data_IF_013878516376
#
_entry.id   IF_013878516376
#
_cell.length_a   1.000
_cell.length_b   1.000
_cell.length_c   1.000
_cell.angle_alpha   90.00
_cell.angle_beta   90.00
_cell.angle_gamma   90.00
#
_symmetry.space_group_name_H-M   'P 1'
#
loop_
_entity.id
_entity.type
_entity.pdbx_description
1 polymer ?
#
# COMPACT_ATOMS: atom_id res chain seq x y z
N UNK A 1 -0.66 15.85 4.75
CA UNK A 1 -0.29 14.47 3.98
C UNK A 1 -0.29 12.94 5.05
N UNK A 2 -0.15 12.37 4.17
CA UNK A 2 0.45 10.64 5.35
C UNK A 2 1.46 10.13 4.63
N UNK A 3 1.86 9.60 5.15
CA UNK A 3 3.26 8.78 5.22
C UNK A 3 2.60 6.89 4.72
N UNK A 4 1.04 6.72 4.74
CA UNK A 4 0.53 5.79 4.24
C UNK A 4 0.31 5.61 3.20
N UNK A 5 0.44 4.37 2.38
CA UNK A 5 0.64 4.49 0.79
C UNK A 5 -1.04 3.34 0.51
N UNK A 6 -1.55 3.67 -0.22
CA UNK A 6 -2.58 2.53 -0.31
C UNK A 6 -2.07 1.62 -1.88
N UNK A 7 -2.35 0.46 -1.15
CA UNK A 7 -1.98 -0.48 -2.41
C UNK A 7 -2.42 -2.01 -2.97
N UNK A 8 -3.29 -1.47 -4.47
CA UNK A 8 -4.09 -1.91 -4.99
C UNK A 8 -3.68 -2.99 -6.24
N UNK A 9 -4.90 -3.99 -6.24
CA UNK A 9 -4.54 -5.00 -7.37
C UNK A 9 -2.98 -5.51 -7.43
N UNK A 10 -2.92 -6.33 -5.89
CA UNK A 10 -1.74 -7.18 -5.67
C UNK A 10 -1.88 -8.72 -6.10
N UNK A 11 -1.12 -9.38 -6.57
CA UNK A 11 -1.45 -11.03 -6.54
C UNK A 11 -1.89 -11.05 -5.16
N UNK A 12 -2.47 -12.43 -5.93
CA UNK A 12 -3.25 -13.36 -4.30
C UNK A 12 -2.08 -13.75 -3.52
N UNK A 13 -1.00 -13.75 -4.16
CA UNK A 13 -0.09 -14.67 -3.29
C UNK A 13 0.80 -13.88 -2.66
N UNK A 14 0.78 -12.55 -3.11
CA UNK A 14 2.08 -11.55 -2.73
C UNK A 14 2.14 -11.67 -1.23
N UNK A 15 3.25 -11.28 -0.44
CA UNK A 15 3.79 -11.53 0.70
C UNK A 15 3.82 -9.83 1.21
N UNK A 16 3.84 -10.01 2.68
CA UNK A 16 4.38 -8.88 3.33
C UNK A 16 6.17 -8.58 2.97
N UNK A 17 6.78 -9.79 2.84
CA UNK A 17 8.18 -9.44 2.73
C UNK A 17 8.37 -9.01 1.48
N UNK A 18 7.92 -9.00 0.36
CA UNK A 18 7.19 -8.93 -1.38
C UNK A 18 6.92 -7.49 -1.42
N UNK A 19 6.11 -7.42 -0.76
CA UNK A 19 5.88 -6.24 -0.68
C UNK A 19 6.86 -5.16 -0.39
N UNK A 20 6.98 -5.46 1.11
CA UNK A 20 8.41 -4.43 1.78
C UNK A 20 9.34 -4.14 0.73
N UNK A 21 9.41 -5.75 0.07
CA UNK A 21 10.85 -5.42 -1.07
C UNK A 21 10.64 -4.68 -2.59
N UNK A 22 9.71 -4.38 -2.52
CA UNK A 22 9.24 -3.76 -3.70
C UNK A 22 9.02 -2.50 -3.54
N UNK A 23 8.17 -1.87 -2.10
CA UNK A 23 8.52 -0.43 -2.07
C UNK A 23 9.38 -0.39 -1.71
N UNK A 24 10.64 -0.90 -0.87
CA UNK A 24 11.58 0.06 -0.54
C UNK A 24 12.99 -0.14 -1.64
N UNK A 25 12.85 -0.14 -2.58
CA UNK A 25 13.21 0.14 -3.78
C UNK A 25 13.87 1.14 -3.85
N UNK A 26 15.20 1.53 -4.28
CA UNK A 26 15.21 3.35 -4.24
C UNK A 26 15.79 3.63 -3.06
N UNK A 27 15.91 2.39 -1.74
CA UNK A 27 16.10 3.77 -0.52
C UNK A 27 15.26 3.92 0.28
N UNK A 28 14.13 3.57 -0.33
CA UNK A 28 12.59 3.86 0.57
C UNK A 28 12.76 3.34 2.15
N UNK A 29 12.25 3.83 2.61
CA UNK A 29 12.23 3.26 4.32
C UNK A 29 10.84 2.78 4.48
N UNK A 30 10.92 1.81 4.53
CA UNK A 30 9.56 0.96 4.46
C UNK A 30 9.20 0.29 6.25
N UNK A 31 8.17 1.72 6.89
CA UNK A 31 8.12 1.26 8.19
C UNK A 31 7.50 -0.07 8.92
N UNK A 32 6.07 -0.39 8.18
CA UNK A 32 5.20 -1.06 8.25
C UNK A 32 4.63 -1.64 6.93
N UNK A 33 4.04 -2.82 6.63
CA UNK A 33 3.02 -3.57 5.71
C UNK A 33 2.31 -3.91 6.55
N UNK A 34 0.79 -3.75 5.93
CA UNK A 34 -0.48 -3.89 6.36
C UNK A 34 -1.28 -4.70 5.21
N UNK A 35 -1.27 -5.92 4.98
CA UNK A 35 -2.08 -6.33 3.90
C UNK A 35 -2.99 -6.79 4.41
N UNK A 36 -4.16 -6.83 3.83
CA UNK A 36 -5.78 -6.86 4.28
C UNK A 36 -5.92 -8.33 3.63
N UNK A 37 -6.34 -9.18 4.69
CA UNK A 37 -6.81 -10.52 4.21
C UNK A 37 -8.44 -10.93 4.67
N UNK A 38 -9.29 -11.16 3.49
CA UNK A 38 -10.42 -11.58 4.03
C UNK A 38 -10.27 -12.71 5.21
N UNK A 39 -10.94 -12.39 6.21
CA UNK A 39 -11.39 -13.56 7.45
C UNK A 39 -11.93 -14.87 6.76
N UNK A 40 -12.79 -14.29 6.33
CA UNK A 40 -13.61 -15.95 5.30
C UNK A 40 -12.88 -17.35 4.68
N UNK A 41 -11.52 -16.58 4.43
CA UNK A 41 -11.47 -17.20 2.94
C UNK A 41 -9.92 -17.35 3.59
N UNK A 42 -9.08 -16.45 4.45
CA UNK A 42 -8.08 -16.37 4.90
C UNK A 42 -6.90 -15.97 3.49
N UNK A 43 -7.30 -15.69 2.48
CA UNK A 43 -6.78 -15.15 1.16
C UNK A 43 -6.72 -13.65 1.47
N UNK A 44 -5.46 -12.86 1.24
CA UNK A 44 -5.06 -11.84 0.42
C UNK A 44 -6.29 -10.82 -0.43
N UNK A 45 -7.05 -10.48 0.30
CA UNK A 45 -7.90 -9.49 -0.46
C UNK A 45 -7.23 -8.15 -2.15
N UNK A 46 -5.99 -8.33 -2.23
CA UNK A 46 -5.68 -8.09 -2.94
C UNK A 46 -5.24 -6.46 -2.72
N UNK A 47 -5.50 -5.86 -1.95
CA UNK A 47 -5.16 -4.58 -1.48
C UNK A 47 -4.31 -4.70 0.07
N UNK A 48 -3.84 -3.34 -0.16
CA UNK A 48 -2.64 -3.64 1.79
C UNK A 48 -2.46 -1.94 1.49
N UNK A 49 -1.85 -1.28 2.95
CA UNK A 49 -1.12 -0.23 2.95
C UNK A 49 0.54 -0.67 3.51
N UNK A 50 0.97 0.41 2.91
CA UNK A 50 2.30 0.79 3.62
C UNK A 50 2.84 1.67 4.14
N UNK A 51 3.36 1.67 5.50
CA UNK A 51 3.70 2.97 5.69
C UNK A 51 5.38 3.51 5.88
N UNK A 52 5.42 4.22 5.81
CA UNK A 52 6.75 4.62 5.39
C UNK A 52 7.28 5.92 6.48
N UNK A 53 9.11 6.35 6.42
CA UNK A 53 9.57 7.10 7.26
C UNK A 53 8.89 8.32 7.00
N UNK A 54 8.85 8.85 5.90
CA UNK A 54 8.12 10.25 6.00
C UNK A 54 7.44 10.40 5.16
N UNK A 55 7.07 11.46 4.92
CA UNK A 55 5.98 11.58 3.52
C UNK A 55 6.64 11.87 1.87
N UNK A 56 7.73 11.97 2.32
CA UNK A 56 8.08 12.42 0.57
C UNK A 56 8.88 11.22 0.38
N UNK A 57 8.89 9.88 1.55
CA UNK A 57 8.94 8.92 0.62
C UNK A 57 7.86 7.69 -0.16
N UNK A 58 6.76 8.19 1.05
CA UNK A 58 5.22 8.07 -0.18
C UNK A 58 5.22 8.52 -1.10
N UNK A 59 5.24 9.77 -1.48
CA UNK A 59 5.38 9.94 -2.41
C UNK A 59 5.92 10.20 -3.24
N UNK A 60 7.42 9.65 -3.38
CA UNK A 60 7.89 8.99 -4.10
C UNK A 60 7.55 7.62 -4.59
N UNK A 61 6.95 7.18 -3.52
CA UNK A 61 6.36 5.63 -3.90
C UNK A 61 4.87 5.24 -4.94
N UNK A 62 4.38 6.51 -4.53
CA UNK A 62 3.42 6.67 -5.62
C UNK A 62 3.69 6.67 -7.14
N UNK A 63 4.89 7.67 -7.08
CA UNK A 63 4.93 8.35 -8.58
C UNK A 63 5.92 7.04 -9.04
N UNK A 64 6.64 6.30 -8.28
CA UNK A 64 7.58 4.95 -9.29
C UNK A 64 7.08 3.76 -9.18
N UNK A 65 5.98 3.68 -8.28
CA UNK A 65 4.87 2.29 -8.38
C UNK A 65 3.77 1.88 -8.99
N UNK A 66 3.30 3.34 -8.97
CA UNK A 66 1.93 3.35 -9.84
C UNK A 66 1.81 3.31 -10.82
N UNK A 67 0.75 2.34 -11.43
CA UNK A 67 1.21 1.31 -12.34
C UNK A 67 1.95 0.60 -12.73
N UNK A 68 2.98 0.40 -11.70
CA UNK A 68 3.72 -0.49 -12.14
C UNK A 68 3.18 -2.06 -12.24
N UNK A 69 3.89 -2.90 -13.33
CA UNK A 69 3.36 -4.06 -13.44
C UNK A 69 3.94 -5.03 -12.66
N UNK A 70 3.37 -5.73 -11.60
CA UNK A 70 3.66 -6.82 -10.45
C UNK A 70 3.40 -8.55 -10.47
N UNK A 71 3.65 -9.05 -11.19
CA UNK A 71 3.02 -10.42 -10.95
C UNK A 71 2.29 -10.80 -12.04
N UNK A 72 2.06 -9.54 -13.52
CA UNK A 72 1.26 -9.33 -14.44
C UNK A 72 0.19 -8.59 -13.91
N UNK A 73 0.51 -7.86 -13.39
CA UNK A 73 -0.96 -7.04 -13.04
C UNK A 73 -0.21 -5.67 -12.47
N UNK A 74 -1.17 -4.60 -12.95
CA UNK A 74 -0.85 -2.89 -12.66
C UNK A 74 -0.78 -2.64 -11.44
N UNK A 75 0.10 -2.26 -10.70
CA UNK A 75 -0.37 -1.91 -9.63
C UNK A 75 -1.31 -0.39 -9.17
N UNK A 76 -2.03 -0.44 -8.34
CA UNK A 76 -2.76 0.57 -8.07
C UNK A 76 -1.77 1.30 -6.36
N UNK A 77 -1.57 2.63 -6.38
CA UNK A 77 -1.09 2.81 -5.83
C UNK A 77 -1.21 4.41 -5.51
N UNK A 78 -1.90 4.62 -4.36
CA UNK A 78 -2.03 6.22 -3.67
C UNK A 78 -1.74 6.50 -2.52
N UNK A 79 -1.41 7.89 -2.28
CA UNK A 79 -1.65 8.15 -0.91
C UNK A 79 -2.74 7.83 -0.30
N UNK A 80 -2.79 6.93 1.14
CA UNK A 80 -3.88 7.14 1.75
C UNK A 80 -3.30 8.05 2.80
N UNK A 81 -5.21 8.74 2.81
CA UNK A 81 -4.89 9.84 3.62
C UNK A 81 -5.80 9.37 4.94
N UNK A 82 -4.94 9.88 5.92
CA UNK A 82 -5.48 9.70 7.30
C UNK A 82 -7.25 10.36 7.60
N UNK A 83 -7.74 9.24 8.36
CA UNK A 83 -9.02 10.17 8.73
C UNK A 83 -8.57 11.01 9.81
N UNK A 84 -9.39 12.27 9.64
CA UNK A 84 -9.20 13.45 10.56
C UNK A 84 -10.50 13.64 11.22
N UNK A 85 -10.64 13.61 12.26
CA UNK A 85 -11.78 14.27 13.20
C UNK A 85 -13.07 13.71 12.76
N UNK A 86 -13.63 13.51 12.01
CA UNK A 86 -14.50 12.94 12.12
C UNK A 86 -14.35 11.89 11.16
N UNK A 87 -14.01 11.63 11.09
CA UNK A 87 -13.28 10.46 9.62
C UNK A 87 -13.97 9.56 9.37
N UNK A 88 -15.45 9.68 9.69
CA UNK A 88 -16.16 8.63 9.40
C UNK A 88 -16.32 8.89 7.66
N UNK A 89 -15.11 9.89 7.30
CA UNK A 89 -16.09 10.25 6.06
C UNK A 89 -14.93 8.51 4.87
N UNK A 90 -14.03 8.01 5.53
CA UNK A 90 -13.49 7.23 4.67
C UNK A 90 -14.17 5.91 4.42
N UNK A 91 -14.51 5.20 5.45
CA UNK A 91 -15.15 4.32 5.04
C UNK A 91 -16.01 4.60 4.18
N UNK A 92 -17.02 5.66 3.92
CA UNK A 92 -17.81 5.50 3.02
C UNK A 92 -17.30 5.80 1.91
N UNK A 93 -16.79 5.92 2.17
CA UNK A 93 -15.87 6.68 0.98
C UNK A 93 -16.15 6.33 1.13
#
# INVERSE_FOLDING_TARGET
>A
MSRNVYVGNLPYRISDDEVREIFAQDGREVVSVNLIIDRETGKPRGFGFVEFADEAQAEAAVQALDGANIGGRPLKVNIARPREGGGGGYGGG
#
